data_IF_127230916822
#
_entry.id   IF_127230916822
#
_cell.length_a   1.000
_cell.length_b   1.000
_cell.length_c   1.000
_cell.angle_alpha   90.00
_cell.angle_beta   90.00
_cell.angle_gamma   90.00
#
_symmetry.space_group_name_H-M   'P 1'
#
loop_
_entity.id
_entity.type
_entity.pdbx_description
1 polymer ?
#
# COMPACT_ATOMS: atom_id res chain seq x y z
N UNK A 1 -12.16 16.10 -2.51
CA UNK A 1 -11.72 15.86 -3.56
C UNK A 1 -12.07 14.50 -4.22
N UNK A 2 -12.44 14.22 -5.83
CA UNK A 2 -12.59 13.22 -6.16
C UNK A 2 -11.69 11.97 -6.01
N UNK A 3 -11.81 10.61 -6.17
CA UNK A 3 -11.05 10.18 -6.48
C UNK A 3 -10.40 10.28 -7.70
N UNK A 4 -10.89 10.24 -8.30
CA UNK A 4 -10.30 10.88 -9.99
C UNK A 4 -10.09 12.20 -10.31
N UNK A 5 -10.39 13.06 -9.31
CA UNK A 5 -9.07 13.42 -9.62
C UNK A 5 -7.83 13.66 -8.96
N UNK A 6 -8.05 13.05 -7.38
CA UNK A 6 -6.58 12.70 -6.71
C UNK A 6 -6.22 11.60 -7.85
N UNK A 7 -6.15 10.58 -8.47
CA UNK A 7 -5.49 9.81 -9.59
C UNK A 7 -4.85 11.14 -10.71
N UNK A 8 -5.73 12.20 -11.15
CA UNK A 8 -5.24 12.84 -11.97
C UNK A 8 -4.13 13.27 -11.95
N UNK A 9 -4.15 14.41 -10.05
CA UNK A 9 -3.04 14.72 -9.47
C UNK A 9 -1.57 13.36 -9.18
N UNK A 10 -1.86 12.82 -8.97
CA UNK A 10 -0.77 11.25 -9.00
C UNK A 10 0.08 11.60 -10.22
N UNK A 11 -0.84 11.03 -11.03
CA UNK A 11 -0.98 10.94 -12.60
C UNK A 11 0.34 12.30 -12.91
N UNK A 12 -0.67 13.44 -13.01
CA UNK A 12 0.64 14.69 -13.53
C UNK A 12 1.89 15.07 -12.84
N UNK A 13 1.82 14.18 -11.54
CA UNK A 13 3.36 14.45 -10.99
C UNK A 13 4.36 13.17 -11.75
N UNK A 14 4.10 12.44 -12.57
CA UNK A 14 5.07 11.52 -12.79
C UNK A 14 5.64 11.84 -13.56
N UNK A 15 7.10 11.34 -14.28
CA UNK A 15 7.59 11.48 -15.29
C UNK A 15 6.90 11.50 -16.32
N UNK A 16 7.71 12.00 -17.47
CA UNK A 16 6.58 12.16 -19.01
C UNK A 16 7.53 10.83 -19.76
N UNK A 17 8.19 10.45 -19.34
CA UNK A 17 8.36 8.73 -19.61
C UNK A 17 8.20 7.62 -19.02
N UNK A 18 7.22 7.65 -17.97
CA UNK A 18 6.83 6.65 -17.10
C UNK A 18 5.86 5.85 -18.21
N UNK A 19 5.94 4.79 -18.03
CA UNK A 19 4.96 3.40 -18.39
C UNK A 19 3.54 3.65 -17.67
N UNK A 20 2.49 2.78 -18.28
CA UNK A 20 1.20 2.69 -17.35
C UNK A 20 1.56 1.46 -16.66
N UNK A 21 3.15 0.95 -16.20
CA UNK A 21 2.88 0.04 -14.60
C UNK A 21 3.22 0.95 -13.97
N UNK A 22 4.50 1.72 -14.37
CA UNK A 22 4.59 3.04 -12.83
C UNK A 22 3.32 3.66 -12.67
N UNK A 23 2.76 3.88 -13.89
CA UNK A 23 1.00 5.00 -13.47
C UNK A 23 0.48 3.96 -12.29
N UNK A 24 0.05 2.42 -12.89
CA UNK A 24 -0.53 1.84 -11.76
C UNK A 24 0.10 1.62 -10.76
N UNK A 25 1.25 0.93 -10.47
CA UNK A 25 2.10 0.70 -9.07
C UNK A 25 1.89 2.51 -8.37
N UNK A 26 1.88 3.52 -8.76
CA UNK A 26 1.71 4.65 -7.62
C UNK A 26 0.21 4.66 -7.34
N UNK A 27 -0.23 4.65 -8.12
CA UNK A 27 -1.72 4.46 -7.56
C UNK A 27 -2.05 3.37 -6.77
N UNK A 28 -1.66 2.71 -6.90
CA UNK A 28 -1.88 1.41 -5.81
C UNK A 28 -1.21 1.28 -4.34
N UNK A 29 0.23 2.19 -4.75
CA UNK A 29 0.80 2.82 -3.49
C UNK A 29 0.02 3.68 -2.95
N UNK A 30 -0.29 4.81 -3.32
CA UNK A 30 -1.57 5.60 -2.39
C UNK A 30 -2.43 4.48 -1.78
N UNK A 31 -2.90 4.15 -2.90
CA UNK A 31 -4.25 2.99 -2.10
C UNK A 31 -4.09 2.21 -0.36
N UNK A 32 -2.92 1.45 -0.59
CA UNK A 32 -2.48 1.00 0.35
C UNK A 32 -2.37 1.84 1.64
N UNK A 33 -1.46 2.81 1.32
CA UNK A 33 -1.20 3.77 2.33
C UNK A 33 -2.57 4.85 2.73
N UNK A 34 -3.27 4.95 2.54
CA UNK A 34 -4.65 5.03 2.54
C UNK A 34 -5.38 4.25 3.32
N UNK A 35 -5.17 2.52 2.96
CA UNK A 35 -5.75 1.80 3.87
C UNK A 35 -4.76 1.83 4.97
N UNK A 36 -3.63 1.72 5.18
CA UNK A 36 -3.05 1.74 6.28
C UNK A 36 -3.35 2.69 7.00
N UNK A 37 -3.60 4.20 6.76
CA UNK A 37 -3.92 5.39 7.82
C UNK A 37 -5.36 4.98 8.26
N UNK A 38 -6.06 4.31 7.84
CA UNK A 38 -7.80 3.82 7.70
C UNK A 38 -7.63 3.01 9.08
N UNK A 39 -6.55 2.36 8.69
CA UNK A 39 -6.07 0.39 9.95
C UNK A 39 -5.89 1.20 11.11
N UNK A 40 -5.29 2.66 11.16
CA UNK A 40 -4.37 2.82 12.36
C UNK A 40 -5.50 3.65 13.05
N UNK A 41 -6.52 4.79 12.13
CA UNK A 41 -7.48 5.65 12.96
C UNK A 41 -8.47 4.83 13.57
N UNK A 42 -8.88 3.66 12.51
CA UNK A 42 -9.80 2.34 13.21
C UNK A 42 -9.17 1.11 14.54
N UNK A 43 -7.48 0.90 15.12
CA UNK A 43 -7.24 0.48 15.77
C UNK A 43 -7.11 -0.96 15.47
N UNK A 44 -6.90 -0.85 14.03
CA UNK A 44 -6.32 -2.08 13.31
C UNK A 44 -4.70 -2.72 13.38
N UNK A 45 -4.36 -2.16 14.37
CA UNK A 45 -2.68 -2.04 14.29
C UNK A 45 -2.18 -3.59 14.87
N UNK A 46 -1.00 -4.07 14.91
CA UNK A 46 -0.59 -5.35 15.60
C UNK A 46 0.80 -4.73 16.19
N UNK A 47 0.91 -5.44 17.29
CA UNK A 47 2.21 -5.26 18.15
C UNK A 47 3.82 -5.55 17.28
N UNK A 48 4.60 -5.07 17.46
CA UNK A 48 5.83 -5.22 16.38
C UNK A 48 6.27 -6.89 17.06
N UNK A 49 6.22 -7.68 18.51
CA UNK A 49 6.16 -9.05 18.51
C UNK A 49 4.89 -10.14 17.85
N UNK A 50 3.69 -9.40 17.79
CA UNK A 50 2.69 -10.26 16.77
C UNK A 50 2.97 -10.18 15.77
N UNK A 51 3.60 -9.27 15.00
CA UNK A 51 4.00 -9.33 13.56
C UNK A 51 4.97 -10.02 13.17
N UNK A 52 6.10 -10.05 14.20
CA UNK A 52 7.79 -11.26 14.00
C UNK A 52 6.92 -12.53 14.49
N UNK A 53 5.64 -13.12 14.90
CA UNK A 53 5.18 -13.93 14.99
C UNK A 53 4.56 -14.53 13.32
N UNK A 54 3.68 -13.74 13.29
CA UNK A 54 2.61 -13.62 11.90
C UNK A 54 3.81 -13.79 10.60
N UNK A 55 5.42 -13.30 10.76
CA UNK A 55 6.04 -13.43 9.43
C UNK A 55 6.96 -15.43 9.93
N UNK A 56 7.68 -14.89 10.83
CA UNK A 56 7.39 -16.95 11.62
C UNK A 56 6.66 -17.78 10.63
N UNK A 57 5.34 -17.57 10.93
CA UNK A 57 3.98 -18.89 10.77
C UNK A 57 4.52 -18.47 9.02
N UNK A 58 4.44 -17.73 8.40
CA UNK A 58 4.33 -18.09 7.33
C UNK A 58 5.64 -18.13 6.45
N UNK A 59 6.72 -18.05 6.97
CA UNK A 59 8.13 -19.03 6.70
C UNK A 59 8.16 -20.39 6.74
N UNK A 60 7.12 -20.94 7.90
CA UNK A 60 6.77 -22.32 8.16
C UNK A 60 5.88 -22.64 7.28
N UNK A 61 4.84 -22.19 6.72
CA UNK A 61 3.80 -22.24 6.08
C UNK A 61 3.97 -22.60 4.47
N UNK A 62 5.17 -21.92 4.13
CA UNK A 62 5.95 -21.88 2.35
C UNK A 62 6.40 -22.90 2.53
N UNK A 63 6.22 -23.96 2.74
CA UNK A 63 7.23 -25.52 2.71
C UNK A 63 8.34 -25.31 1.81
N UNK A 64 9.73 -24.96 2.79
CA UNK A 64 10.72 -25.41 2.81
C UNK A 64 10.90 -27.11 3.51
#
# INVERSE_FOLDING_TARGET
MSDKQEALKIIEGLPDDCSTDDILAELYFKKQVDAGLKDIAEGRTITHDELKARIAKWRNSVGR
#
